data_IF_502962073745
#
_entry.id   IF_502962073745
#
_cell.length_a   1.000
_cell.length_b   1.000
_cell.length_c   1.000
_cell.angle_alpha   90.00
_cell.angle_beta   90.00
_cell.angle_gamma   90.00
#
_symmetry.space_group_name_H-M   'P 1'
#
loop_
_entity.id
_entity.type
_entity.pdbx_description
1 polymer ?
#
# COMPACT_ATOMS: atom_id res chain seq x y z
N UNK A 1 -34.18 23.81 60.99
CA UNK A 1 -32.74 22.67 61.80
C UNK A 1 -31.58 23.10 61.25
N UNK A 2 -31.03 23.89 62.30
CA UNK A 2 -29.51 23.75 62.78
C UNK A 2 -28.73 24.60 61.26
N UNK A 3 -28.27 26.01 61.77
CA UNK A 3 -27.41 26.87 62.84
C UNK A 3 -25.89 26.37 62.30
N UNK A 4 -25.01 27.25 62.32
CA UNK A 4 -24.14 28.41 62.19
C UNK A 4 -23.55 29.21 60.80
N UNK A 5 -23.23 29.81 60.55
CA UNK A 5 -22.69 31.30 61.05
C UNK A 5 -21.36 31.12 61.65
N UNK A 6 -19.80 31.47 61.73
CA UNK A 6 -19.70 33.08 60.99
C UNK A 6 -18.09 33.31 61.45
N UNK A 7 -17.21 33.66 60.69
CA UNK A 7 -15.96 34.23 60.92
C UNK A 7 -15.17 34.98 60.48
N UNK A 8 -15.51 36.24 60.95
CA UNK A 8 -14.85 37.75 60.37
C UNK A 8 -13.35 37.65 60.47
N UNK A 9 -12.45 37.83 59.79
CA UNK A 9 -11.86 39.19 59.09
C UNK A 9 -10.81 39.63 59.90
N UNK A 10 -9.63 40.83 59.16
CA UNK A 10 -9.87 41.24 58.02
C UNK A 10 -8.19 41.58 57.35
N UNK A 11 -7.87 42.21 56.57
CA UNK A 11 -7.04 42.59 56.01
C UNK A 11 -5.65 43.58 55.87
N UNK A 12 -4.63 42.88 55.12
CA UNK A 12 -3.56 43.88 54.90
C UNK A 12 -2.40 43.43 54.69
N UNK A 13 -0.80 44.11 53.35
CA UNK A 13 -1.42 44.84 52.45
C UNK A 13 -0.30 44.13 51.32
N UNK A 14 -0.72 44.88 49.99
CA UNK A 14 0.78 44.56 49.16
C UNK A 14 2.12 45.03 49.09
N UNK A 15 2.89 43.46 48.80
CA UNK A 15 4.22 43.44 48.36
C UNK A 15 4.82 43.09 47.47
N UNK A 16 5.32 43.90 46.62
CA UNK A 16 6.12 43.58 45.60
C UNK A 16 6.17 42.16 44.91
N UNK A 17 5.72 42.91 43.31
CA UNK A 17 6.35 41.68 42.28
C UNK A 17 7.73 41.70 42.22
N UNK A 18 8.15 40.57 42.15
CA UNK A 18 9.48 39.49 41.26
C UNK A 18 9.08 39.64 39.88
N UNK A 19 9.79 40.46 39.31
CA UNK A 19 10.19 39.82 38.02
C UNK A 19 10.91 38.82 37.86
N UNK A 20 9.70 37.41 38.08
CA UNK A 20 10.14 36.54 37.71
C UNK A 20 11.14 36.39 36.10
N UNK A 21 11.77 36.43 35.89
CA UNK A 21 13.36 36.10 35.06
C UNK A 21 12.67 35.06 33.86
N UNK A 22 12.14 35.59 32.94
CA UNK A 22 11.60 34.87 31.90
C UNK A 22 13.08 34.22 31.37
N UNK A 23 13.03 33.23 31.72
CA UNK A 23 13.83 31.73 30.91
C UNK A 23 13.64 32.08 29.69
N UNK A 24 14.27 32.17 28.99
CA UNK A 24 14.30 32.07 27.73
C UNK A 24 14.19 31.00 27.16
N UNK A 25 12.43 31.17 26.42
CA UNK A 25 11.99 30.02 25.86
C UNK A 25 12.87 29.08 24.98
N UNK A 26 13.22 27.63 26.09
CA UNK A 26 13.87 27.08 25.13
C UNK A 26 13.55 26.56 23.65
N UNK A 27 13.97 26.60 22.80
CA UNK A 27 14.00 26.45 21.10
C UNK A 27 14.32 25.31 21.06
N UNK A 28 12.91 24.49 20.89
CA UNK A 28 12.04 23.54 20.73
C UNK A 28 12.63 23.43 19.21
N UNK A 29 13.82 22.43 18.76
CA UNK A 29 14.08 21.80 17.92
C UNK A 29 13.30 20.99 17.40
N UNK A 30 12.39 21.79 16.24
CA UNK A 30 11.92 20.29 15.81
C UNK A 30 13.06 19.33 14.91
N UNK A 31 13.10 18.16 15.62
CA UNK A 31 14.22 17.09 14.97
C UNK A 31 13.43 16.65 13.78
N UNK A 32 14.12 16.79 12.71
CA UNK A 32 13.75 16.33 11.05
C UNK A 32 13.80 14.84 11.51
N UNK A 33 12.41 14.25 11.08
CA UNK A 33 12.39 12.93 11.19
C UNK A 33 13.45 12.48 9.96
N UNK A 34 14.67 11.37 10.25
CA UNK A 34 15.27 10.94 9.42
C UNK A 34 14.83 9.83 8.59
N UNK A 35 15.26 9.17 7.60
CA UNK A 35 14.32 7.83 6.77
C UNK A 35 15.46 7.22 6.78
N UNK A 36 15.10 5.60 6.87
CA UNK A 36 16.39 4.91 6.77
C UNK A 36 15.49 3.82 6.13
N UNK A 37 16.61 2.77 5.71
CA UNK A 37 16.46 1.78 5.12
C UNK A 37 16.35 0.19 6.18
N UNK A 38 15.29 -0.32 5.95
CA UNK A 38 15.01 -1.42 6.80
C UNK A 38 16.44 -2.13 6.99
N UNK A 39 16.59 -2.51 8.73
CA UNK A 39 18.03 -3.53 8.96
C UNK A 39 19.31 -2.63 8.99
N UNK A 40 18.98 -1.55 8.89
CA UNK A 40 20.57 -0.42 8.79
C UNK A 40 20.63 -0.05 10.49
N UNK A 41 21.48 -0.06 10.99
CA UNK A 41 22.14 0.81 12.45
C UNK A 41 21.22 2.26 12.88
N UNK A 42 20.52 2.94 11.51
CA UNK A 42 20.57 4.16 11.67
C UNK A 42 18.74 4.18 12.13
N UNK A 43 18.32 2.93 11.47
CA UNK A 43 16.98 2.10 11.56
C UNK A 43 16.62 2.33 13.40
N UNK A 44 17.94 2.09 13.82
CA UNK A 44 17.67 1.67 15.57
C UNK A 44 17.52 3.44 16.48
N UNK A 45 18.40 4.27 15.41
CA UNK A 45 18.68 5.50 15.84
C UNK A 45 17.31 6.15 16.50
N UNK A 46 16.99 7.34 17.48
CA UNK A 46 16.06 8.21 17.68
C UNK A 46 15.56 8.82 16.29
N UNK A 47 14.23 9.29 16.22
CA UNK A 47 13.69 10.02 15.59
C UNK A 47 14.04 9.63 13.50
N UNK A 48 14.15 8.39 13.84
CA UNK A 48 14.34 7.73 12.38
C UNK A 48 12.79 7.31 12.34
N UNK A 49 12.52 7.14 11.17
CA UNK A 49 11.78 5.93 10.22
C UNK A 49 12.32 5.00 9.02
N UNK A 50 11.62 3.69 9.50
CA UNK A 50 12.04 3.01 8.57
C UNK A 50 11.12 2.87 7.36
N UNK A 51 11.63 3.12 6.04
CA UNK A 51 10.98 2.30 5.23
C UNK A 51 10.52 1.44 4.90
N UNK A 52 8.88 1.33 4.21
CA UNK A 52 8.15 -0.26 4.19
C UNK A 52 9.12 -1.23 3.18
N UNK A 53 8.88 -2.50 3.36
CA UNK A 53 9.00 -3.07 1.79
C UNK A 53 8.80 -2.64 0.82
N UNK A 54 9.49 -2.72 -0.18
CA UNK A 54 9.19 -2.50 -1.91
C UNK A 54 7.63 -2.91 -1.85
N UNK A 55 6.57 -3.02 -3.08
CA UNK A 55 5.39 -2.88 -3.33
C UNK A 55 5.70 -4.43 -4.31
N UNK A 56 5.46 -5.75 -4.13
CA UNK A 56 5.53 -6.50 -4.44
C UNK A 56 5.12 -7.14 -6.19
N UNK A 57 3.90 -5.81 -6.45
CA UNK A 57 3.72 -5.97 -7.21
C UNK A 57 2.80 -7.44 -8.23
N UNK A 58 2.28 -7.86 -7.05
CA UNK A 58 1.14 -9.15 -7.13
C UNK A 58 0.04 -8.71 -8.26
N UNK A 59 -0.64 -7.82 -8.22
CA UNK A 59 -1.29 -7.11 -9.52
C UNK A 59 -1.58 -6.46 -10.10
N UNK A 60 0.39 -6.46 -10.50
CA UNK A 60 0.75 -5.64 -11.71
C UNK A 60 0.36 -6.45 -12.99
N UNK A 61 -0.13 -5.84 -13.90
CA UNK A 61 -0.62 -6.96 -14.93
C UNK A 61 1.51 -7.05 -15.81
N UNK A 62 1.02 -8.75 -15.77
CA UNK A 62 2.48 -8.72 -16.94
C UNK A 62 1.96 -9.02 -17.92
N UNK A 63 3.07 -8.03 -19.24
CA UNK A 63 3.10 -8.53 -20.50
C UNK A 63 2.87 -9.92 -20.84
N UNK A 64 1.92 -10.34 -21.81
CA UNK A 64 1.91 -11.42 -22.36
C UNK A 64 3.24 -12.05 -23.28
N UNK A 65 3.84 -12.98 -23.25
CA UNK A 65 4.88 -13.27 -24.87
C UNK A 65 4.36 -13.53 -25.59
N UNK A 66 4.55 -13.72 -26.76
CA UNK A 66 4.33 -14.35 -28.10
C UNK A 66 4.22 -15.49 -27.59
N UNK A 67 2.94 -16.09 -28.14
CA UNK A 67 2.67 -17.46 -27.79
C UNK A 67 2.81 -18.42 -29.16
N UNK A 68 3.42 -19.58 -28.59
CA UNK A 68 3.30 -21.06 -29.77
C UNK A 68 2.60 -21.30 -30.72
N UNK A 69 0.86 -21.12 -29.93
CA UNK A 69 -0.16 -20.94 -29.93
C UNK A 69 -0.66 -19.78 -31.58
N UNK A 70 -0.41 -18.64 -31.05
CA UNK A 70 -0.25 -17.23 -32.43
C UNK A 70 0.35 -18.27 -33.57
N UNK A 71 1.60 -18.31 -33.30
CA UNK A 71 2.33 -18.62 -34.21
C UNK A 71 2.20 -19.83 -35.08
N UNK A 72 1.84 -21.27 -34.89
CA UNK A 72 1.15 -22.07 -35.44
C UNK A 72 -0.27 -21.94 -35.76
N UNK A 73 -1.05 -20.83 -35.28
CA UNK A 73 -2.03 -20.55 -35.95
C UNK A 73 -1.99 -19.94 -37.20
N UNK A 74 -1.29 -18.37 -37.15
CA UNK A 74 -0.98 -17.62 -38.35
C UNK A 74 0.01 -18.75 -39.40
N UNK A 75 0.63 -20.06 -39.19
CA UNK A 75 1.15 -20.57 -40.19
C UNK A 75 0.33 -21.41 -40.45
N UNK A 76 -0.77 -21.61 -39.94
CA UNK A 76 -2.20 -22.36 -40.65
C UNK A 76 -1.95 -24.17 -40.56
N UNK A 77 -0.86 -24.47 -39.17
CA UNK A 77 -0.52 -26.00 -38.72
C UNK A 77 -1.83 -26.80 -37.88
N UNK A 78 -2.38 -26.14 -37.19
CA UNK A 78 -3.61 -26.33 -36.70
C UNK A 78 -5.11 -26.60 -37.49
N UNK A 79 -5.89 -28.06 -37.02
CA UNK A 79 -7.03 -28.32 -38.10
C UNK A 79 -8.25 -27.38 -37.78
N UNK A 80 -7.99 -26.40 -37.19
CA UNK A 80 -9.17 -25.68 -36.26
C UNK A 80 -9.26 -24.04 -37.05
N UNK A 81 -10.24 -24.21 -37.41
CA UNK A 81 -10.70 -22.61 -38.16
C UNK A 81 -11.96 -21.92 -37.31
N UNK A 82 -12.38 -20.50 -37.34
CA UNK A 82 -13.57 -19.98 -37.01
C UNK A 82 -14.40 -20.07 -37.91
N UNK A 83 -15.98 -20.81 -37.76
CA UNK A 83 -16.82 -20.83 -39.09
C UNK A 83 -17.50 -19.13 -38.28
N UNK A 84 -17.98 -18.78 -39.09
CA UNK A 84 -18.69 -17.61 -39.18
C UNK A 84 -20.36 -17.65 -39.59
N UNK A 85 -21.00 -18.00 -38.72
CA UNK A 85 -22.69 -18.28 -38.45
C UNK A 85 -23.16 -16.94 -38.32
N UNK A 86 -24.50 -16.47 -38.82
CA UNK A 86 -25.53 -16.24 -38.25
C UNK A 86 -25.86 -15.85 -37.19
N UNK A 87 -25.61 -16.80 -36.35
CA UNK A 87 -25.85 -16.67 -34.49
C UNK A 87 -24.47 -16.91 -34.40
N UNK A 88 -23.52 -16.67 -34.82
CA UNK A 88 -22.53 -16.05 -34.02
C UNK A 88 -21.26 -16.97 -34.63
N UNK A 89 -20.01 -16.95 -33.87
CA UNK A 89 -18.59 -17.45 -34.65
C UNK A 89 -18.95 -18.93 -33.63
N UNK A 90 -18.57 -19.81 -34.69
CA UNK A 90 -18.41 -21.34 -33.90
C UNK A 90 -17.08 -21.99 -34.33
N UNK A 91 -16.10 -23.24 -33.74
CA UNK A 91 -15.19 -23.49 -33.92
C UNK A 91 -15.26 -24.86 -35.39
N UNK A 92 -14.84 -24.55 -36.11
CA UNK A 92 -15.03 -25.96 -37.13
C UNK A 92 -13.26 -26.44 -37.08
N UNK A 93 -13.59 -28.08 -36.79
CA UNK A 93 -12.92 -28.70 -36.78
C UNK A 93 -12.50 -29.22 -38.54
N UNK A 94 -11.27 -29.07 -38.92
CA UNK A 94 -10.99 -29.52 -40.44
C UNK A 94 -10.67 -30.88 -40.92
N UNK A 95 -10.61 -31.47 -39.48
CA UNK A 95 -10.31 -33.11 -39.75
C UNK A 95 -11.16 -33.77 -38.14
N UNK A 96 -11.45 -34.94 -38.71
CA UNK A 96 -12.34 -35.27 -37.56
C UNK A 96 -11.80 -36.04 -36.17
N UNK A 97 -11.99 -36.17 -35.67
CA UNK A 97 -11.80 -36.93 -34.21
C UNK A 97 -11.24 -38.42 -34.71
N UNK A 98 -11.84 -38.84 -35.34
CA UNK A 98 -11.41 -41.03 -36.06
C UNK A 98 -10.27 -41.03 -36.56
N UNK A 99 -8.93 -41.14 -35.58
CA UNK A 99 -7.77 -41.63 -36.33
C UNK A 99 -8.49 -42.98 -37.08
N UNK A 100 -8.06 -43.32 -38.64
CA UNK A 100 -8.19 -44.64 -38.64
C UNK A 100 -7.32 -45.46 -37.99
N UNK A 101 -8.22 -46.71 -37.24
CA UNK A 101 -7.84 -48.08 -36.63
C UNK A 101 -6.67 -48.91 -38.27
N UNK A 102 -5.64 -48.54 -37.95
CA UNK A 102 -4.90 -49.53 -38.74
C UNK A 102 -5.17 -51.22 -37.97
N UNK A 103 -6.19 -51.75 -38.67
CA UNK A 103 -5.98 -52.92 -38.25
C UNK A 103 -5.12 -53.45 -39.38
N UNK A 104 -4.10 -54.22 -38.02
CA UNK A 104 -2.72 -55.55 -38.70
C UNK A 104 -2.96 -56.48 -38.83
#
# INVERSE_FOLDING_TARGET
>A
MVVEEAGCGPAKPAGNRRPQKQEPLGHVKKSKQQVSDGFTVKAMMKNTVVRGPPLAGAFKERPTKPTAFRKFYERGDFPIAVEHDTKGNRIAWKVSHSMPLIAT
#
